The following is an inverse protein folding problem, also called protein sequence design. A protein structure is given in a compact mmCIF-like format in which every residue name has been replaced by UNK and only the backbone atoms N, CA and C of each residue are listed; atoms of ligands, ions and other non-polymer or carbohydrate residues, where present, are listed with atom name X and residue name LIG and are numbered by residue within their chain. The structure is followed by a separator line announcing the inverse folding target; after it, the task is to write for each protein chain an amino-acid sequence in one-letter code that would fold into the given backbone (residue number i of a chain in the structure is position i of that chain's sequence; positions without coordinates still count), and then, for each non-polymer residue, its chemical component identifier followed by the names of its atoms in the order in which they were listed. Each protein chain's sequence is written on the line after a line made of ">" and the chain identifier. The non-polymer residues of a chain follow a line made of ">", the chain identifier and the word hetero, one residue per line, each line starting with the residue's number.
data_IF_311691403129
#
_entry.id   IF_311691403129
#
_cell.length_a   1.000
_cell.length_b   1.000
_cell.length_c   1.000
_cell.angle_alpha   90.00
_cell.angle_beta   90.00
_cell.angle_gamma   90.00
#
_symmetry.space_group_name_H-M   'P 1'
#
loop_
_entity.id
_entity.type
_entity.pdbx_description
1 polymer ?
#
# COMPACT_ATOMS: atom_id res chain seq x y z
N UNK A 1 4.76 -11.39 -2.53
CA UNK A 1 5.22 -9.98 -2.13
C UNK A 1 5.23 -9.03 -1.11
N UNK A 2 5.65 -8.06 -1.50
CA UNK A 2 5.83 -6.90 -0.36
C UNK A 2 5.65 -6.27 -1.38
N UNK A 3 4.44 -5.18 -1.10
CA UNK A 3 4.41 -3.75 -2.29
C UNK A 3 4.51 -2.62 -1.51
N UNK A 4 5.71 -1.49 -1.80
CA UNK A 4 5.16 -0.41 -1.53
C UNK A 4 4.63 0.30 -2.19
N UNK A 5 3.53 1.24 -0.85
CA UNK A 5 2.51 2.61 -1.44
C UNK A 5 2.96 3.64 -0.32
N UNK A 6 2.93 4.49 -1.61
CA UNK A 6 3.40 5.86 -0.66
C UNK A 6 2.43 7.19 -1.76
N UNK A 7 2.64 8.06 -0.86
CA UNK A 7 1.95 9.62 -1.43
C UNK A 7 0.42 9.32 -1.24
N UNK A 8 0.36 8.53 0.44
CA UNK A 8 -0.79 8.37 1.03
C UNK A 8 -1.55 9.57 1.53
N UNK A 9 -3.04 9.36 1.68
CA UNK A 9 -3.43 10.65 2.57
C UNK A 9 -3.04 9.75 4.03
N UNK A 10 -2.80 11.20 4.87
CA UNK A 10 -2.34 11.14 6.06
C UNK A 10 -3.64 10.50 6.92
N UNK A 11 -4.47 10.92 6.66
CA UNK A 11 -6.18 9.91 7.03
C UNK A 11 -5.95 8.93 6.44
N UNK A 12 -5.32 8.36 5.64
CA UNK A 12 -5.98 6.57 5.04
C UNK A 12 -5.04 5.74 6.67
N UNK A 13 -6.39 4.75 6.41
CA UNK A 13 -6.04 3.82 7.79
C UNK A 13 -5.63 2.63 7.20
N UNK A 14 -5.28 1.37 8.08
CA UNK A 14 -4.91 0.30 7.04
C UNK A 14 -5.76 -0.28 6.75
N UNK A 15 -7.46 -0.33 6.96
CA UNK A 15 -8.13 -0.91 6.44
C UNK A 15 -8.40 -0.70 5.00
N UNK A 16 -8.75 1.17 4.72
CA UNK A 16 -8.67 1.36 3.86
C UNK A 16 -7.57 0.91 2.85
N UNK A 17 -6.22 0.86 3.44
CA UNK A 17 -4.92 0.74 2.27
C UNK A 17 -5.44 -1.01 2.25
N UNK A 18 -5.87 -1.63 3.33
CA UNK A 18 -5.70 -3.32 2.43
C UNK A 18 -7.16 -3.46 1.52
N UNK A 19 -8.47 -2.45 2.03
CA UNK A 19 -9.44 -2.60 0.81
C UNK A 19 -9.18 -1.93 -0.53
N UNK A 20 -8.27 -1.42 -0.34
CA UNK A 20 -7.45 -0.84 -2.28
C UNK A 20 -7.31 -1.74 -2.75
N UNK A 21 -6.47 -3.10 -2.30
CA UNK A 21 -5.91 -4.03 -2.64
C UNK A 21 -6.62 -5.09 -2.55
N UNK A 22 -7.61 -5.45 -1.98
CA UNK A 22 -8.32 -6.75 -1.85
C UNK A 22 -8.68 -7.02 -3.11
N UNK A 23 -9.55 -6.12 -4.21
CA UNK A 23 -9.88 -6.81 -5.12
C UNK A 23 -9.31 -7.70 -6.22
N UNK A 24 -7.84 -7.48 -5.94
CA UNK A 24 -7.25 -7.96 -6.55
C UNK A 24 -6.26 -9.35 -6.33
N UNK A 25 -6.93 -9.43 -5.44
CA UNK A 25 -6.40 -10.69 -4.91
C UNK A 25 -6.24 -10.90 -3.04
N UNK A 26 -5.74 -12.19 -2.34
CA UNK A 26 -5.52 -11.96 -0.66
C UNK A 26 -4.62 -10.89 -0.94
N UNK A 27 -5.37 -10.58 0.56
CA UNK A 27 -3.47 -9.77 1.39
C UNK A 27 -3.93 -10.30 3.21
N UNK A 28 -2.40 -10.49 2.92
CA UNK A 28 -2.15 -11.31 4.10
C UNK A 28 -1.40 -9.97 4.90
N UNK A 29 -1.29 -8.18 4.86
CA UNK A 29 -0.51 -7.88 5.75
C UNK A 29 -1.00 -6.26 4.88
N UNK A 30 -1.48 -5.19 5.37
CA UNK A 30 -1.94 -3.54 5.47
C UNK A 30 -1.69 -3.13 6.09
N UNK A 31 0.04 -2.37 6.35
CA UNK A 31 0.79 -1.97 7.49
C UNK A 31 0.81 -0.12 6.62
N UNK A 32 0.67 0.83 7.54
CA UNK A 32 0.78 2.33 6.95
C UNK A 32 2.11 3.03 8.13
N UNK A 33 2.95 3.17 8.10
CA UNK A 33 4.33 3.58 8.98
C UNK A 33 4.11 4.83 9.66
N UNK A 34 3.85 4.90 10.50
CA UNK A 34 3.85 5.78 11.15
C UNK A 34 5.07 6.97 12.11
N UNK A 35 4.92 8.30 12.43
CA UNK A 35 5.72 8.41 13.02
C UNK A 35 5.56 8.10 15.04
N UNK A 36 6.52 8.05 15.14
CA UNK A 36 6.83 7.35 16.75
C UNK A 36 6.25 8.76 17.36
N UNK A 37 6.75 9.24 17.31
CA UNK A 37 6.48 10.83 18.59
C UNK A 37 5.18 11.46 18.24
N UNK A 38 4.87 11.69 17.04
CA UNK A 38 3.80 12.09 16.82
C UNK A 38 2.47 11.56 16.61
N UNK A 39 2.66 10.04 15.92
CA UNK A 39 1.50 9.00 15.91
C UNK A 39 1.18 9.52 14.77
N UNK A 40 1.61 10.26 13.91
CA UNK A 40 0.67 10.69 12.51
C UNK A 40 1.68 9.83 11.36
N UNK A 41 0.59 9.28 10.47
CA UNK A 41 0.86 8.82 8.80
C UNK A 41 2.39 9.64 8.47
N UNK A 42 3.14 8.87 8.38
CA UNK A 42 4.28 9.07 7.13
C UNK A 42 4.05 9.61 5.59
N UNK A 43 2.79 8.71 5.44
CA UNK A 43 2.15 9.34 4.02
C UNK A 43 2.70 7.73 3.23
N UNK A 44 2.99 7.17 3.47
CA UNK A 44 3.48 5.90 2.89
C UNK A 44 2.94 4.37 3.88
N UNK A 45 3.38 2.94 3.13
CA UNK A 45 3.03 1.78 4.04
C UNK A 45 3.56 0.86 2.96
N UNK A 46 3.24 -0.34 3.60
CA UNK A 46 3.53 -1.31 2.79
C UNK A 46 2.51 -2.82 3.07
N UNK A 47 2.24 -3.19 1.94
CA UNK A 47 1.25 -4.32 1.43
C UNK A 47 1.88 -5.86 1.27
N UNK A 48 1.43 -6.72 1.82
CA UNK A 48 1.81 -7.77 1.70
C UNK A 48 0.93 -8.90 0.87
N UNK A 49 1.29 -9.43 -0.08
CA UNK A 49 0.13 -10.19 -1.30
C UNK A 49 1.02 -11.39 -1.19
N UNK A 50 0.37 -12.85 -1.30
CA UNK A 50 1.08 -13.78 -1.59
C UNK A 50 1.28 -14.12 -2.79
N UNK A 51 0.18 -13.89 -4.08
CA UNK A 51 0.24 -14.05 -4.82
C UNK A 51 0.85 -13.41 -5.76
N UNK A 52 2.27 -13.48 -6.42
CA UNK A 52 2.53 -12.69 -7.55
C UNK A 52 1.59 -12.10 -8.46
N UNK A 53 0.84 -12.48 -9.15
CA UNK A 53 0.55 -12.71 -10.37
C UNK A 53 -0.71 -11.36 -9.93
N UNK A 54 -1.40 -11.26 -9.03
CA UNK A 54 -2.50 -10.54 -8.22
C UNK A 54 -1.54 -9.33 -7.46
N UNK A 55 -0.26 -9.60 -7.21
CA UNK A 55 0.61 -8.67 -6.96
C UNK A 55 0.80 -6.98 -7.82
N UNK A 56 0.97 -8.05 -9.37
CA UNK A 56 1.69 -7.14 -10.21
C UNK A 56 0.34 -6.79 -10.94
N UNK A 57 -0.65 -7.10 -10.81
CA UNK A 57 -2.09 -6.49 -11.30
C UNK A 57 -2.52 -5.57 -10.53
N UNK A 58 -2.38 -5.62 -9.32
CA UNK A 58 -2.81 -4.43 -7.92
C UNK A 58 -1.73 -3.43 -8.01
N UNK A 59 0.02 -3.45 -8.81
CA UNK A 59 1.03 -2.61 -8.42
C UNK A 59 0.32 -1.47 -9.41
N UNK A 60 -0.29 -2.44 -11.08
CA UNK A 60 -0.36 -1.58 -12.26
C UNK A 60 -1.05 -1.06 -12.41
N UNK A 61 -2.45 -1.37 -11.49
CA UNK A 61 -3.79 -0.88 -11.43
C UNK A 61 -3.99 0.38 -10.44
N UNK A 62 -3.04 0.41 -9.32
CA UNK A 62 -3.17 1.42 -8.44
C UNK A 62 -1.99 2.42 -8.62
N UNK A 63 -0.97 1.41 -9.60
CA UNK A 63 -0.19 3.19 -9.44
C UNK A 63 -0.28 4.46 -9.76
N UNK A 64 0.05 5.10 -9.67
CA UNK A 64 -0.94 6.99 -10.32
C UNK A 64 -2.21 6.51 -10.20
N UNK A 65 -2.93 5.69 -9.71
CA UNK A 65 -4.44 5.90 -9.67
C UNK A 65 -4.79 6.95 -8.21
N UNK A 66 -5.70 7.74 -8.51
CA UNK A 66 -5.95 8.88 -7.32
C UNK A 66 -7.26 8.20 -6.44
N UNK A 67 -6.64 8.12 -5.09
CA UNK A 67 -7.68 7.56 -4.01
C UNK A 67 -6.92 8.29 -2.71
N UNK A 68 -8.28 9.27 -2.38
CA UNK A 68 -8.44 10.09 -1.26
C UNK A 68 -7.67 11.66 -1.90
N UNK A 69 -8.30 11.73 -3.01
CA UNK A 69 -7.13 12.74 -3.75
C UNK A 69 -5.79 12.93 -4.01
N UNK A 70 -5.35 11.43 -3.69
CA UNK A 70 -4.02 11.87 -4.05
C UNK A 70 -3.40 10.36 -5.16
N UNK A 71 -2.41 10.92 -5.63
CA UNK A 71 -2.05 9.87 -7.01
C UNK A 71 -0.99 9.03 -6.06
N UNK A 72 -1.45 7.97 -6.07
CA UNK A 72 -0.37 6.55 -5.31
C UNK A 72 0.62 6.39 -5.81
N UNK A 73 1.65 6.24 -5.15
CA UNK A 73 3.09 5.56 -5.67
C UNK A 73 2.80 4.25 -5.32
N UNK A 74 2.73 2.97 -6.44
CA UNK A 74 2.97 1.56 -5.89
C UNK A 74 3.88 0.67 -6.45
N UNK A 75 4.92 0.46 -6.10
CA UNK A 75 5.87 -0.32 -6.40
C UNK A 75 6.01 -1.70 -5.52
N UNK A 76 6.75 -3.03 -6.37
CA UNK A 76 7.14 -3.75 -5.29
C UNK A 76 8.49 -3.52 -4.34
N UNK A 77 8.23 -3.56 -3.11
CA UNK A 77 9.64 -3.50 -2.42
C UNK A 77 9.86 -4.78 -2.76
N UNK A 78 11.17 -4.82 -2.82
CA UNK A 78 12.39 -6.16 -2.68
C UNK A 78 12.92 -6.09 -1.20
N UNK A 79 12.57 -7.01 -0.69
CA UNK A 79 13.25 -7.62 0.45
C UNK A 79 14.38 -7.21 0.89
N UNK A 80 15.27 -6.92 2.16
CA UNK A 80 16.21 -6.30 2.46
C UNK A 80 17.30 -7.63 2.88
N UNK A 81 18.30 -8.09 2.07
CA UNK A 81 18.88 -8.97 2.64
C UNK A 81 19.83 -8.49 4.01
#
# INVERSE_FOLDING_TARGET
>A
VNIYVGNLSYRMTESELRGAFEPFGEVVRAKIVKDRETNRSKGFGFVEMPDDDAAKRAIEELNNKEVSGRALRVNEAKPRD
#
